data_IF_871907953698
#
_entry.id   IF_871907953698
#
_cell.length_a   1.000
_cell.length_b   1.000
_cell.length_c   1.000
_cell.angle_alpha   90.00
_cell.angle_beta   90.00
_cell.angle_gamma   90.00
#
_symmetry.space_group_name_H-M   'P 1'
#
loop_
_entity.id
_entity.type
_entity.pdbx_description
1 polymer ?
#
# COMPACT_ATOMS: atom_id res chain seq x y z
N UNK A 1 3.96 9.87 -8.15
CA UNK A 1 4.48 8.64 -8.87
C UNK A 1 5.00 8.05 -7.70
N UNK A 2 5.36 6.86 -7.86
CA UNK A 2 5.15 5.59 -6.88
C UNK A 2 6.43 6.09 -5.76
N UNK A 3 7.35 6.16 -6.17
CA UNK A 3 8.74 6.71 -5.63
C UNK A 3 8.00 7.51 -4.11
N UNK A 4 7.08 8.73 -4.07
CA UNK A 4 6.54 9.44 -3.78
C UNK A 4 6.12 8.74 -2.37
N UNK A 5 5.01 7.91 -2.90
CA UNK A 5 3.71 7.62 -1.97
C UNK A 5 4.20 7.48 -0.54
N UNK A 6 5.13 6.48 -0.58
CA UNK A 6 5.47 6.40 1.20
C UNK A 6 5.78 7.60 1.68
N UNK A 7 6.81 8.29 1.39
CA UNK A 7 7.15 9.27 1.99
C UNK A 7 5.72 10.67 2.29
N UNK A 8 4.90 10.87 1.23
CA UNK A 8 3.51 11.05 1.59
C UNK A 8 2.54 10.87 2.68
N UNK A 9 2.44 9.39 2.70
CA UNK A 9 1.74 8.54 4.06
C UNK A 9 2.37 8.91 4.82
N UNK A 10 3.61 9.10 5.46
CA UNK A 10 4.22 9.47 6.27
C UNK A 10 4.15 10.68 6.73
N UNK A 11 4.09 12.17 6.05
CA UNK A 11 3.63 13.16 6.41
C UNK A 11 2.11 13.25 6.09
N UNK A 12 1.29 12.31 5.60
CA UNK A 12 -0.41 12.50 6.40
C UNK A 12 0.15 11.95 7.95
N UNK A 13 0.58 11.10 8.18
CA UNK A 13 0.63 10.29 9.41
C UNK A 13 1.13 11.56 10.88
N UNK A 14 1.73 12.52 10.00
CA UNK A 14 2.79 13.41 10.87
C UNK A 14 1.38 14.48 10.89
N UNK A 15 0.71 14.87 10.21
CA UNK A 15 -0.37 15.83 10.09
C UNK A 15 -1.39 15.45 11.22
N UNK A 16 -1.73 14.01 10.73
CA UNK A 16 -2.77 13.77 11.91
C UNK A 16 -2.81 13.44 12.94
N UNK A 17 -1.51 13.48 13.43
CA UNK A 17 -1.23 13.48 15.02
C UNK A 17 -1.52 14.79 15.27
N UNK A 18 -1.20 15.86 14.78
CA UNK A 18 -2.09 17.30 15.47
C UNK A 18 -2.65 17.90 14.63
N UNK A 19 -3.59 16.76 14.18
CA UNK A 19 -4.92 17.12 13.79
C UNK A 19 -6.00 17.51 15.05
N UNK A 20 -6.94 18.76 15.49
CA UNK A 20 -7.59 19.08 16.01
C UNK A 20 -8.75 18.50 16.19
N UNK A 21 -9.30 17.60 15.44
CA UNK A 21 -10.42 16.60 15.58
C UNK A 21 -10.21 15.30 16.01
N UNK A 22 -9.80 14.85 17.10
CA UNK A 22 -9.09 13.35 17.75
C UNK A 22 -10.09 12.31 17.12
N UNK A 23 -11.48 12.38 17.18
CA UNK A 23 -12.57 11.58 16.53
C UNK A 23 -12.00 11.14 14.48
N UNK A 24 -11.92 12.28 14.38
CA UNK A 24 -11.36 12.35 12.87
C UNK A 24 -10.17 12.17 12.84
N UNK A 25 -9.61 12.53 13.17
CA UNK A 25 -7.51 11.90 13.60
C UNK A 25 -7.27 10.45 13.77
N UNK A 26 -8.37 10.13 14.23
CA UNK A 26 -8.03 8.31 14.84
C UNK A 26 -9.06 7.59 13.55
N UNK A 27 -9.81 7.79 13.16
CA UNK A 27 -10.73 7.81 12.28
C UNK A 27 -9.49 7.91 10.93
N UNK A 28 -9.56 8.39 10.10
CA UNK A 28 -8.05 8.59 9.60
C UNK A 28 -7.12 8.03 9.52
N UNK A 29 -6.74 7.93 10.84
CA UNK A 29 -5.33 6.96 11.47
C UNK A 29 -5.70 5.72 11.09
N UNK A 30 -6.43 5.18 11.33
CA UNK A 30 -6.63 3.99 11.19
C UNK A 30 -7.38 3.67 9.52
N UNK A 31 -7.79 4.50 9.19
CA UNK A 31 -8.11 3.65 7.65
C UNK A 31 -6.58 3.78 7.10
N UNK A 32 -5.87 4.72 7.40
CA UNK A 32 -4.48 5.33 6.32
C UNK A 32 -3.78 3.79 7.31
N UNK A 33 -3.92 3.46 8.05
CA UNK A 33 -2.97 1.90 8.95
C UNK A 33 -3.45 0.43 8.44
N UNK A 34 -5.01 0.52 7.94
CA UNK A 34 -5.31 -0.03 6.81
C UNK A 34 -5.08 -0.26 5.76
N UNK A 35 -3.65 0.80 4.98
CA UNK A 35 -3.97 1.21 3.47
C UNK A 35 -2.03 1.52 3.93
N UNK A 36 -1.30 0.98 5.00
CA UNK A 36 0.11 0.73 5.35
C UNK A 36 0.69 -0.30 4.56
N UNK A 37 -0.01 -1.28 3.78
CA UNK A 37 0.47 -2.31 3.27
C UNK A 37 1.39 -1.53 1.85
N UNK A 38 1.06 -0.20 1.66
CA UNK A 38 2.07 0.72 0.73
C UNK A 38 3.35 0.74 2.10
N UNK A 39 3.56 0.13 2.88
CA UNK A 39 4.92 0.35 3.84
C UNK A 39 5.46 -1.00 4.07
N UNK A 40 5.55 -1.94 3.26
CA UNK A 40 6.05 -2.95 3.49
C UNK A 40 7.37 -3.09 2.90
N UNK A 41 8.02 -3.99 3.13
CA UNK A 41 9.90 -3.55 2.97
C UNK A 41 9.98 -3.37 1.75
N UNK A 42 9.33 -3.89 0.62
CA UNK A 42 9.26 -3.85 -0.81
C UNK A 42 9.48 -2.21 -0.89
N UNK A 43 8.28 -1.07 -0.39
CA UNK A 43 7.50 0.00 -0.91
C UNK A 43 8.72 0.84 -0.01
N UNK A 44 9.21 0.67 1.14
CA UNK A 44 10.02 1.38 1.66
C UNK A 44 11.65 1.97 0.85
N UNK A 45 11.74 0.76 0.02
CA UNK A 45 12.62 0.13 -0.93
C UNK A 45 12.52 1.14 -1.92
N UNK A 46 11.22 1.80 -2.09
CA UNK A 46 10.64 2.64 -3.18
C UNK A 46 10.71 3.87 -2.37
N UNK A 47 10.86 4.44 -1.58
CA UNK A 47 11.23 5.52 -1.00
C UNK A 47 12.87 6.31 -0.92
N UNK A 48 13.70 4.75 -1.12
CA UNK A 48 15.17 5.40 -1.60
C UNK A 48 14.95 6.28 -2.57
N UNK A 49 14.24 6.20 -3.83
CA UNK A 49 14.49 6.87 -5.11
C UNK A 49 13.58 8.22 -4.73
N UNK A 50 13.35 8.25 -4.26
CA UNK A 50 12.96 9.67 -3.21
C UNK A 50 13.40 11.08 -3.13
N UNK A 51 14.00 12.01 -4.28
CA UNK A 51 14.72 12.75 -3.60
C UNK A 51 14.50 14.06 -2.67
N UNK A 52 12.94 14.14 -2.27
CA UNK A 52 13.49 15.03 -1.18
C UNK A 52 13.41 13.93 -0.01
N UNK A 53 14.50 12.90 0.58
CA UNK A 53 14.54 12.46 1.49
C UNK A 53 15.93 12.26 0.99
N UNK A 54 16.48 13.02 2.55
CA UNK A 54 17.86 13.35 2.73
C UNK A 54 18.68 12.10 2.50
N UNK A 55 20.11 12.05 2.43
CA UNK A 55 21.57 11.51 2.84
C UNK A 55 20.95 10.31 3.74
N UNK A 56 21.66 11.30 4.76
CA UNK A 56 21.13 10.90 6.30
C UNK A 56 19.78 9.89 6.53
N UNK A 57 19.09 10.12 6.51
CA UNK A 57 17.83 9.58 6.53
C UNK A 57 17.63 8.24 5.09
N UNK A 58 18.32 8.46 4.25
CA UNK A 58 18.44 7.29 3.64
C UNK A 58 19.58 6.29 3.86
N UNK A 59 20.28 6.88 4.50
CA UNK A 59 21.74 5.80 5.58
C UNK A 59 20.55 5.01 6.39
N UNK A 60 20.10 6.00 7.51
CA UNK A 60 19.29 5.20 8.72
C UNK A 60 18.03 4.10 7.82
N UNK A 61 17.52 4.78 6.54
CA UNK A 61 16.80 3.67 6.57
C UNK A 61 16.99 2.20 5.92
N UNK A 62 18.29 2.26 5.18
CA UNK A 62 19.16 0.88 4.76
C UNK A 62 19.76 0.33 6.17
N UNK A 63 20.19 1.18 7.01
CA UNK A 63 20.32 0.25 8.63
C UNK A 63 19.15 -0.67 8.98
N UNK A 64 18.29 0.08 9.04
CA UNK A 64 17.20 -0.38 9.62
C UNK A 64 16.94 -1.77 8.82
N UNK A 65 16.77 -1.54 7.63
CA UNK A 65 16.20 -2.34 6.36
C UNK A 65 17.50 -3.92 6.64
N UNK A 66 18.10 -3.91 7.04
CA UNK A 66 19.24 -4.76 7.68
C UNK A 66 19.69 -5.71 9.06
N UNK A 67 18.22 -4.81 9.61
CA UNK A 67 18.20 -5.27 10.60
C UNK A 67 16.66 -6.60 11.07
N UNK A 68 16.84 -7.53 11.20
CA UNK A 68 16.09 -8.47 11.06
C UNK A 68 14.59 -8.10 12.42
N UNK A 69 13.21 -7.21 11.94
CA UNK A 69 12.48 -7.14 12.79
C UNK A 69 11.28 -8.27 12.84
N UNK A 70 10.75 -8.48 13.93
CA UNK A 70 10.14 -9.23 14.95
C UNK A 70 8.28 -9.75 14.50
N UNK A 71 8.07 -8.88 13.63
CA UNK A 71 6.47 -8.31 13.46
C UNK A 71 6.49 -8.64 11.47
N UNK A 72 5.85 -9.52 11.05
CA UNK A 72 6.19 -9.98 9.59
C UNK A 72 4.48 -9.71 9.47
N UNK A 73 4.48 -8.36 8.66
CA UNK A 73 3.13 -7.72 8.13
C UNK A 73 3.03 -8.56 6.69
N UNK A 74 3.67 -9.33 6.79
CA UNK A 74 3.88 -9.71 5.08
C UNK A 74 2.45 -10.44 4.69
N UNK A 75 1.24 -10.30 4.53
CA UNK A 75 0.34 -11.07 3.96
C UNK A 75 -0.13 -10.70 3.35
N UNK A 76 0.20 -10.90 2.00
CA UNK A 76 -1.13 -10.83 0.40
C UNK A 76 -0.07 -9.59 -0.02
N UNK A 77 1.05 -9.23 -1.02
CA UNK A 77 0.93 -9.14 -2.50
C UNK A 77 1.56 -10.08 -3.44
N UNK A 78 0.56 -10.40 -4.12
CA UNK A 78 0.86 -11.21 -5.42
C UNK A 78 1.04 -10.32 -6.48
N UNK A 79 2.76 -9.53 -6.57
CA UNK A 79 2.59 -8.73 -7.38
C UNK A 79 2.53 -9.41 -8.78
N UNK A 80 1.41 -9.38 -9.64
CA UNK A 80 1.77 -9.79 -11.56
C UNK A 80 2.56 -9.82 -11.78
N UNK A 81 3.51 -10.83 -12.02
CA UNK A 81 4.25 -11.51 -12.56
C UNK A 81 5.36 -10.11 -13.77
N UNK A 82 5.61 -9.31 -13.44
CA UNK A 82 6.65 -8.66 -13.97
C UNK A 82 7.77 -7.95 -13.24
N UNK A 83 7.62 -8.82 -11.57
CA UNK A 83 8.58 -8.51 -11.01
C UNK A 83 9.82 -8.72 -11.59
N UNK A 84 11.49 -8.25 -12.04
CA UNK A 84 12.32 -8.29 -12.58
C UNK A 84 12.77 -9.87 -11.11
N UNK A 85 12.81 -10.38 -11.79
CA UNK A 85 13.68 -11.95 -10.84
C UNK A 85 14.76 -11.69 -10.83
N UNK A 86 15.15 -11.27 -9.29
CA UNK A 86 16.26 -10.18 -9.01
C UNK A 86 16.44 -8.62 -8.23
N UNK A 87 14.87 -8.27 -8.16
CA UNK A 87 15.19 -7.23 -7.93
C UNK A 87 15.60 -6.46 -6.73
N UNK A 88 15.35 -7.73 -5.55
CA UNK A 88 16.28 -7.20 -4.13
C UNK A 88 17.79 -7.32 -4.48
N UNK A 89 18.34 -8.98 -5.53
CA UNK A 89 19.35 -8.58 -5.73
C UNK A 89 20.18 -7.57 -6.40
N UNK A 90 19.43 -7.35 -7.40
CA UNK A 90 19.82 -5.90 -7.98
C UNK A 90 20.36 -4.75 -6.66
N UNK A 91 19.54 -4.58 -6.45
CA UNK A 91 19.53 -3.31 -4.99
C UNK A 91 21.00 -3.15 -4.07
N UNK A 92 20.57 -5.14 -4.06
CA UNK A 92 22.33 -5.02 -2.53
C UNK A 92 23.28 -4.36 -3.63
N UNK A 93 23.74 -3.94 -4.95
CA UNK A 93 24.66 -4.04 -5.39
C UNK A 93 25.04 -2.41 -4.75
N UNK A 94 24.02 -1.34 -4.88
CA UNK A 94 24.03 -0.41 -4.44
C UNK A 94 23.90 0.15 -3.28
N UNK A 95 22.97 -0.59 -2.40
CA UNK A 95 22.88 -0.53 -0.96
C UNK A 95 24.44 -0.73 -0.20
N UNK A 96 25.36 -1.52 -0.60
CA UNK A 96 26.53 -1.37 0.28
C UNK A 96 27.21 -0.57 0.06
N UNK A 97 26.93 1.04 -0.70
CA UNK A 97 27.73 1.72 -1.31
C UNK A 97 27.14 3.26 -0.46
N UNK A 98 27.96 4.10 -0.37
CA UNK A 98 27.38 5.29 0.43
C UNK A 98 26.80 6.09 -1.10
N UNK A 99 25.23 6.36 0.63
CA UNK A 99 23.72 7.24 -0.39
C UNK A 99 24.28 8.20 -1.35
N UNK A 100 25.14 8.91 -0.71
CA UNK A 100 26.10 10.17 -1.51
C UNK A 100 26.54 9.47 -3.11
N UNK A 101 27.40 8.51 -3.21
CA UNK A 101 27.51 8.30 -4.11
C UNK A 101 26.15 7.60 -5.47
N UNK A 102 25.16 7.43 -5.12
CA UNK A 102 23.91 6.40 -5.67
C UNK A 102 23.85 7.21 -6.98
N UNK A 103 23.90 8.75 -7.17
CA UNK A 103 23.29 9.64 -7.78
C UNK A 103 24.00 8.88 -9.48
N UNK A 104 25.29 8.63 -9.19
CA UNK A 104 26.64 8.18 -10.42
C UNK A 104 26.68 6.94 -10.69
N UNK A 105 25.35 5.64 -10.01
CA UNK A 105 25.76 4.53 -10.10
C UNK A 105 24.58 4.64 -10.92
N UNK A 106 25.06 3.44 -11.64
CA UNK A 106 23.99 2.80 -13.01
C UNK A 106 22.97 1.65 -12.69
N UNK A 107 23.40 1.20 -11.63
CA UNK A 107 22.20 0.28 -11.10
C UNK A 107 21.09 0.87 -10.80
N UNK A 108 21.37 2.29 -9.56
CA UNK A 108 20.60 2.72 -8.98
C UNK A 108 20.07 3.81 -9.68
N UNK A 109 20.34 4.64 -10.98
CA UNK A 109 19.88 4.93 -11.95
C UNK A 109 18.35 4.37 -13.00
N UNK A 110 18.80 3.30 -13.18
CA UNK A 110 18.84 2.17 -13.80
C UNK A 110 17.18 1.61 -13.37
N UNK A 111 17.51 1.30 -11.67
CA UNK A 111 16.44 0.96 -10.61
C UNK A 111 15.13 1.98 -10.71
N UNK A 112 15.70 3.26 -10.37
CA UNK A 112 15.12 4.65 -9.87
C UNK A 112 14.06 5.01 -11.32
N UNK A 113 14.63 4.76 -12.37
CA UNK A 113 14.41 5.30 -13.49
C UNK A 113 12.40 4.24 -13.91
N UNK A 114 13.13 2.79 -13.62
CA UNK A 114 11.96 1.89 -13.68
C UNK A 114 10.99 2.47 -12.22
N UNK A 115 11.17 2.25 -11.04
CA UNK A 115 10.60 2.75 -9.88
C UNK A 115 9.18 4.08 -10.28
N UNK A 116 10.27 5.31 -11.12
CA UNK A 116 9.40 6.27 -11.15
C UNK A 116 8.54 6.68 -12.26
N UNK A 117 8.73 5.27 -13.48
CA UNK A 117 7.95 4.97 -14.71
C UNK A 117 6.65 3.99 -13.61
N UNK A 118 6.50 3.13 -12.95
CA UNK A 118 6.16 2.25 -12.16
C UNK A 118 4.76 2.62 -12.19
N UNK A 119 3.74 1.95 -13.47
CA UNK A 119 2.04 2.77 -13.04
C UNK A 119 2.02 2.48 -11.61
N UNK A 120 1.38 3.13 -11.14
CA UNK A 120 0.61 3.07 -9.48
C UNK A 120 -0.57 2.91 -9.78
N UNK A 121 -1.11 1.82 -10.46
CA UNK A 121 -2.68 0.79 -10.73
C UNK A 121 -2.61 0.58 -9.28
N UNK A 122 -3.48 1.79 -8.66
CA UNK A 122 -4.51 1.02 -6.95
C UNK A 122 -5.20 -0.23 -7.65
N UNK A 123 -5.25 -0.76 -7.68
CA UNK A 123 -5.60 -2.08 -8.62
C UNK A 123 -6.85 -2.13 -7.93
N UNK A 124 -6.66 -2.65 -6.82
CA UNK A 124 -7.63 -2.49 -5.74
C UNK A 124 -8.66 -1.02 -5.52
N UNK A 125 -8.38 -0.43 -5.83
CA UNK A 125 -9.49 1.05 -5.75
C UNK A 125 -9.76 1.16 -7.23
N UNK A 126 -9.01 0.92 -8.06
CA UNK A 126 -9.99 0.88 -9.76
C UNK A 126 -10.62 -0.60 -9.17
N UNK A 127 -10.40 -1.50 -8.91
CA UNK A 127 -11.44 -2.62 -9.07
C UNK A 127 -12.39 -2.39 -7.93
N UNK A 128 -12.37 -2.07 -6.79
CA UNK A 128 -13.68 -1.16 -6.05
C UNK A 128 -14.79 -0.05 -6.90
N UNK A 129 -13.53 0.70 -7.11
CA UNK A 129 -14.11 1.76 -7.94
C UNK A 129 -15.11 0.93 -9.40
N UNK A 130 -14.39 0.05 -10.29
CA UNK A 130 -15.88 -0.33 -11.21
C UNK A 130 -16.35 -1.43 -10.54
N UNK A 131 -16.18 -2.51 -9.54
CA UNK A 131 -17.19 -3.13 -8.54
C UNK A 131 -18.27 -2.17 -8.21
N UNK A 132 -17.88 -1.01 -7.94
CA UNK A 132 -19.31 -0.05 -7.39
C UNK A 132 -19.78 -0.03 -8.13
N UNK A 133 -19.39 0.96 -9.80
CA UNK A 133 -20.32 1.41 -10.46
C UNK A 133 -20.93 0.05 -11.32
N UNK A 134 -20.42 -1.07 -11.20
CA UNK A 134 -21.11 -2.08 -12.21
C UNK A 134 -22.03 -2.51 -10.94
N UNK A 135 -21.99 -2.49 -9.51
CA UNK A 135 -22.85 -2.69 -9.03
C UNK A 135 -23.81 -1.44 -8.83
N UNK A 136 -23.90 -0.06 -8.56
CA UNK A 136 -24.87 0.67 -9.01
C UNK A 136 -25.90 0.66 -10.12
N UNK A 137 -24.99 0.28 -11.13
CA UNK A 137 -26.02 -0.44 -12.58
C UNK A 137 -26.72 -1.33 -12.72
N UNK A 138 -26.31 -2.47 -11.59
CA UNK A 138 -26.64 -3.41 -12.03
C UNK A 138 -28.17 -4.21 -11.10
N UNK A 139 -28.60 -3.49 -9.97
CA UNK A 139 -29.31 -4.30 -9.19
C UNK A 139 -30.84 -3.16 -9.01
N UNK A 140 -30.29 -2.18 -9.09
CA UNK A 140 -31.46 -1.07 -8.65
C UNK A 140 -30.98 0.70 -8.98
N UNK A 141 -31.74 1.36 -9.80
CA UNK A 141 -31.46 2.81 -10.06
C UNK A 141 -31.94 3.86 -8.68
N UNK A 142 -32.88 2.79 -7.94
CA UNK A 142 -32.83 3.99 -6.44
C UNK A 142 -32.00 4.10 -5.54
N UNK A 143 -31.27 5.08 -5.02
CA UNK A 143 -30.45 5.23 -4.33
C UNK A 143 -30.94 5.15 -2.97
N UNK A 144 -31.91 5.31 -2.09
CA UNK A 144 -32.11 4.59 -0.96
C UNK A 144 -31.97 3.04 -0.60
N UNK A 145 -32.39 2.35 -2.13
CA UNK A 145 -32.36 0.86 -1.83
C UNK A 145 -30.93 0.73 -2.39
N UNK A 146 -30.03 1.36 -2.93
CA UNK A 146 -28.88 1.22 -2.75
C UNK A 146 -27.72 0.93 -1.47
N UNK A 147 -28.12 2.73 -0.78
CA UNK A 147 -27.52 2.61 0.36
C UNK A 147 -27.90 1.71 1.30
N UNK A 148 -29.02 1.05 1.67
CA UNK A 148 -29.69 -0.23 2.30
C UNK A 148 -29.09 -1.36 2.24
N UNK A 149 -28.64 -1.71 0.67
CA UNK A 149 -28.40 -2.79 0.64
C UNK A 149 -26.68 -2.80 0.74
N UNK A 150 -25.87 -1.77 0.88
CA UNK A 150 -24.74 -1.35 0.65
C UNK A 150 -24.60 -1.65 2.95
N UNK A 151 -25.38 -1.49 3.60
CA UNK A 151 -25.40 -1.21 4.87
C UNK A 151 -25.97 -3.08 5.38
N UNK A 152 -26.90 -3.47 4.96
CA UNK A 152 -27.34 -4.93 4.57
C UNK A 152 -25.71 -5.82 4.45
N UNK A 153 -25.24 -5.80 2.89
CA UNK A 153 -23.83 -6.36 3.29
C UNK A 153 -23.05 -5.86 4.08
N UNK A 154 -22.56 -4.92 4.24
CA UNK A 154 -21.60 -4.49 5.87
C UNK A 154 -21.93 -4.76 6.78
N UNK A 155 -23.56 -5.08 7.40
CA UNK A 155 -23.30 -6.04 8.41
C UNK A 155 -23.08 -7.48 8.25
N UNK A 156 -23.57 -7.96 7.23
CA UNK A 156 -23.26 -9.12 6.78
C UNK A 156 -21.63 -9.85 6.86
N UNK A 157 -20.68 -9.10 6.50
CA UNK A 157 -19.39 -8.85 6.35
C UNK A 157 -19.03 -8.78 8.01
N UNK A 158 -19.18 -8.05 8.61
CA UNK A 158 -18.81 -8.20 10.35
C UNK A 158 -19.42 -9.46 10.47
N UNK A 159 -20.59 -10.35 10.22
CA UNK A 159 -20.78 -11.67 11.38
C UNK A 159 -20.39 -12.78 9.80
N UNK A 160 -20.02 -12.50 9.08
CA UNK A 160 -19.13 -13.37 8.33
C UNK A 160 -17.71 -13.20 8.36
N UNK A 161 -16.60 -13.19 8.62
CA UNK A 161 -15.67 -12.63 8.45
C UNK A 161 -14.38 -13.33 7.41
N UNK A 162 -14.95 -14.93 6.98
CA UNK A 162 -14.33 -15.73 6.34
C UNK A 162 -15.62 -16.17 5.10
N UNK A 163 -16.01 -15.70 4.54
CA UNK A 163 -17.27 -15.71 3.36
C UNK A 163 -16.46 -16.44 2.15
N UNK A 164 -16.01 -17.82 2.54
CA UNK A 164 -15.75 -18.63 1.64
C UNK A 164 -17.01 -18.92 0.89
N UNK A 165 -17.04 -19.24 -0.61
CA UNK A 165 -18.48 -19.94 -0.97
C UNK A 165 -18.53 -21.16 -0.36
N UNK A 166 -17.45 -21.95 0.17
CA UNK A 166 -17.75 -23.38 1.09
C UNK A 166 -18.64 -23.08 2.45
N UNK A 167 -18.05 -21.91 2.79
CA UNK A 167 -18.48 -21.36 4.42
C UNK A 167 -19.77 -20.84 4.20
N UNK A 168 -20.90 -20.36 3.36
CA UNK A 168 -21.68 -20.27 2.45
C UNK A 168 -23.20 -21.51 2.74
N UNK A 169 -22.35 -22.05 2.14
CA UNK A 169 -23.03 -23.42 1.58
C UNK A 169 -23.14 -24.27 2.47
N UNK A 170 -22.72 -24.24 3.54
CA UNK A 170 -22.62 -24.93 5.01
C UNK A 170 -24.00 -24.56 6.18
N UNK A 171 -24.16 -23.31 5.86
CA UNK A 171 -25.49 -22.67 6.73
C UNK A 171 -26.88 -22.83 5.89
N UNK A 172 -27.20 -23.39 4.97
CA UNK A 172 -28.68 -23.82 4.59
C UNK A 172 -28.48 -25.26 4.73
N UNK A 173 -28.82 -25.78 5.92
CA UNK A 173 -29.28 -27.10 6.45
C UNK A 173 -30.76 -26.75 7.30
#
# INVERSE_FOLDING_TARGET
>A
MAVRAPFNDLQLMKVLKEYPHEKVAHAAQAAISRHLWCLSEHLIGLSLFDDRIDTETKKNMVQNFQCPKKQDFSRRIVLSDETPVNGKERAQLFLSKDPKTWKDDEVFITMRDRAINMKVVNDRAEKAIALIERYNESITQNEDQKQYLLQVVAAHRKKLPTASKAAMMKGYK
#
